data_IF_479098602051
#
_entry.id   IF_479098602051
#
_cell.length_a   1.000
_cell.length_b   1.000
_cell.length_c   1.000
_cell.angle_alpha   90.00
_cell.angle_beta   90.00
_cell.angle_gamma   90.00
#
_symmetry.space_group_name_H-M   'P 1'
#
loop_
_entity.id
_entity.type
_entity.pdbx_description
1 polymer ?
#
# COMPACT_ATOMS: atom_id res chain seq x y z
N UNK A 1 31.91 -14.39 45.84
CA UNK A 1 31.87 -12.59 45.49
C UNK A 1 31.71 -12.60 44.37
N UNK A 2 30.20 -12.17 43.58
CA UNK A 2 29.56 -12.08 42.44
C UNK A 2 28.70 -10.66 42.45
N UNK A 3 30.32 -10.69 40.85
CA UNK A 3 30.22 -9.34 40.08
C UNK A 3 29.42 -9.27 39.52
N UNK A 4 28.17 -8.94 39.68
CA UNK A 4 26.84 -7.88 39.06
C UNK A 4 27.64 -7.28 38.12
N UNK A 5 27.58 -7.86 36.86
CA UNK A 5 27.72 -7.08 35.42
C UNK A 5 26.32 -5.96 34.89
N UNK A 6 26.04 -4.86 36.01
CA UNK A 6 25.27 -4.02 35.35
C UNK A 6 25.27 -3.87 33.75
N UNK A 7 24.37 -4.30 33.36
CA UNK A 7 23.31 -4.00 32.33
C UNK A 7 23.78 -2.64 31.73
N UNK A 8 25.03 -2.31 30.51
CA UNK A 8 24.73 -0.83 30.46
C UNK A 8 23.28 -0.13 29.69
N UNK A 9 23.25 1.06 30.38
CA UNK A 9 21.59 1.28 30.71
C UNK A 9 20.97 1.53 29.05
N UNK A 10 21.66 1.67 28.14
CA UNK A 10 21.81 2.32 26.66
C UNK A 10 20.81 0.81 26.37
N UNK A 11 20.73 -0.38 26.41
CA UNK A 11 20.24 -1.38 26.36
C UNK A 11 18.52 -1.59 27.53
N UNK A 12 18.31 -0.73 28.32
CA UNK A 12 17.24 -0.68 29.25
C UNK A 12 16.40 0.21 28.10
N UNK A 13 16.65 0.91 27.20
CA UNK A 13 15.53 1.98 26.23
C UNK A 13 15.20 1.05 24.87
N UNK A 14 13.80 1.05 24.97
CA UNK A 14 13.43 0.22 23.64
C UNK A 14 13.43 1.55 22.55
N UNK A 15 14.51 0.65 21.48
CA UNK A 15 14.53 1.63 20.44
C UNK A 15 13.63 1.29 18.93
N UNK A 16 12.96 2.30 18.68
CA UNK A 16 12.49 2.32 17.33
C UNK A 16 13.53 2.15 16.29
N UNK A 17 13.60 1.14 15.18
CA UNK A 17 14.56 1.02 13.98
C UNK A 17 13.83 1.83 13.16
N UNK A 18 14.89 2.53 12.55
CA UNK A 18 14.43 3.37 11.16
C UNK A 18 14.87 2.70 10.18
N UNK A 19 13.75 2.55 9.20
CA UNK A 19 13.79 1.76 8.05
C UNK A 19 12.55 2.26 6.69
N UNK A 20 13.64 3.48 6.31
CA UNK A 20 12.32 4.35 5.56
C UNK A 20 12.05 3.54 4.85
N UNK A 21 10.50 3.83 3.78
CA UNK A 21 9.68 3.35 2.63
C UNK A 21 10.57 2.73 1.75
N UNK A 22 10.71 1.87 0.91
CA UNK A 22 11.07 2.22 -0.80
C UNK A 22 10.15 2.93 -1.44
N UNK A 23 10.90 3.45 -2.86
CA UNK A 23 10.50 4.35 -3.93
C UNK A 23 9.11 3.97 -4.17
N UNK A 24 8.73 3.05 -4.52
CA UNK A 24 7.07 2.46 -4.78
C UNK A 24 6.35 2.84 -3.71
N UNK A 25 6.65 2.42 -2.37
CA UNK A 25 5.99 2.55 -1.37
C UNK A 25 5.71 3.94 -1.09
N UNK A 26 6.64 4.70 -1.46
CA UNK A 26 7.06 6.28 -0.76
C UNK A 26 5.68 7.17 -2.03
N UNK A 27 5.85 6.95 -3.76
CA UNK A 27 5.55 6.93 -4.92
C UNK A 27 3.69 6.56 -4.13
N UNK A 28 3.31 5.23 -3.92
CA UNK A 28 2.10 4.86 -3.70
C UNK A 28 1.09 6.33 -2.82
N UNK A 29 2.39 5.72 -1.41
CA UNK A 29 1.78 6.93 -0.19
C UNK A 29 1.17 8.26 -1.10
N UNK A 30 2.21 8.60 -1.44
CA UNK A 30 2.16 9.98 -2.31
C UNK A 30 0.82 10.65 -3.23
N UNK A 31 0.78 9.34 -4.06
CA UNK A 31 -0.13 9.29 -4.70
C UNK A 31 -1.89 9.14 -4.17
N UNK A 32 -2.00 8.70 -2.42
CA UNK A 32 -3.06 8.77 -1.90
C UNK A 32 -3.17 10.06 -1.26
N UNK A 33 -2.50 11.12 -1.47
CA UNK A 33 -2.64 12.61 -0.45
C UNK A 33 -2.82 13.73 -1.65
N UNK A 34 -2.11 13.28 -3.07
CA UNK A 34 -2.50 14.67 -3.83
C UNK A 34 -2.58 13.52 -5.24
N UNK A 35 -2.79 14.59 -6.60
CA UNK A 35 -2.90 14.25 -7.72
C UNK A 35 -1.99 14.97 -8.71
N UNK A 36 -1.12 16.04 -8.24
CA UNK A 36 -0.77 16.66 -8.57
C UNK A 36 0.95 15.55 -8.53
N UNK A 37 1.45 16.09 -9.83
CA UNK A 37 3.07 15.56 -10.15
C UNK A 37 3.75 16.01 -9.51
N UNK A 38 4.15 16.96 -9.44
CA UNK A 38 5.10 18.05 -8.84
C UNK A 38 5.22 17.75 -7.19
N UNK A 39 3.56 17.68 -6.48
CA UNK A 39 3.37 17.03 -5.03
C UNK A 39 4.25 16.04 -4.97
N UNK A 40 3.17 15.13 -5.89
CA UNK A 40 3.96 13.73 -5.13
C UNK A 40 5.34 13.74 -5.52
N UNK A 41 5.48 14.05 -6.62
CA UNK A 41 7.50 13.71 -6.33
C UNK A 41 8.25 14.64 -5.07
N UNK A 42 8.04 15.60 -4.50
CA UNK A 42 8.49 15.90 -3.37
C UNK A 42 8.02 15.16 -2.15
N UNK A 43 6.28 14.53 -1.93
CA UNK A 43 6.38 13.89 -0.81
C UNK A 43 7.08 12.64 -0.81
N UNK A 44 6.89 11.97 -2.02
CA UNK A 44 7.57 10.65 -2.43
C UNK A 44 9.14 10.59 -1.80
N UNK A 45 9.81 12.13 -2.66
CA UNK A 45 11.42 12.13 -2.18
C UNK A 45 11.98 12.30 -0.86
N UNK A 46 10.61 13.24 0.33
CA UNK A 46 10.97 13.14 1.32
C UNK A 46 10.55 12.15 1.94
N UNK A 47 9.84 10.89 1.78
CA UNK A 47 9.75 10.04 2.41
C UNK A 47 10.42 8.70 1.81
N UNK A 48 11.36 8.42 1.05
CA UNK A 48 12.67 7.48 -0.04
C UNK A 48 13.93 8.35 0.63
N UNK A 49 13.93 9.60 1.14
CA UNK A 49 15.47 9.94 0.94
C UNK A 49 16.21 10.14 -0.32
N UNK A 50 15.40 9.95 -1.36
CA UNK A 50 15.95 10.14 -2.80
C UNK A 50 15.76 11.44 -3.62
N UNK A 51 16.65 11.71 -4.32
CA UNK A 51 16.52 13.12 -5.34
C UNK A 51 15.60 13.50 -6.00
N UNK A 52 14.83 14.43 -5.82
CA UNK A 52 13.82 14.68 -6.80
C UNK A 52 13.72 14.23 -8.60
N UNK A 53 14.54 14.26 -8.89
CA UNK A 53 15.10 13.91 -10.35
C UNK A 53 14.64 12.56 -10.46
N UNK A 54 15.07 11.58 -9.87
CA UNK A 54 15.15 9.98 -9.66
C UNK A 54 13.66 9.89 -9.80
N UNK A 55 12.77 10.45 -8.35
CA UNK A 55 11.56 10.32 -8.08
C UNK A 55 10.62 10.59 -9.20
N UNK A 56 10.63 11.73 -9.84
CA UNK A 56 9.94 12.23 -10.78
C UNK A 56 9.69 11.22 -12.01
N UNK A 57 10.84 10.68 -12.71
CA UNK A 57 11.14 9.36 -13.51
C UNK A 57 10.15 8.50 -13.10
N UNK A 58 9.82 8.36 -11.95
CA UNK A 58 10.01 7.05 -11.62
C UNK A 58 8.16 7.22 -11.33
N UNK A 59 7.19 9.07 -10.42
CA UNK A 59 5.88 8.68 -10.37
C UNK A 59 5.98 8.65 -11.97
N UNK A 60 6.17 9.37 -12.91
CA UNK A 60 5.75 9.43 -14.52
C UNK A 60 5.24 8.30 -14.88
N UNK A 61 6.62 7.52 -14.53
CA UNK A 61 6.43 5.87 -15.43
C UNK A 61 5.15 5.15 -14.34
N UNK A 62 4.96 5.14 -13.08
CA UNK A 62 3.73 4.39 -12.03
C UNK A 62 2.39 5.39 -12.55
N UNK A 63 2.33 5.95 -12.95
CA UNK A 63 1.35 7.06 -13.42
C UNK A 63 0.78 5.94 -14.91
N UNK A 64 1.63 6.00 -16.08
CA UNK A 64 0.99 5.62 -17.33
C UNK A 64 0.49 4.38 -17.06
N UNK A 65 1.34 3.33 -16.03
CA UNK A 65 1.15 2.13 -15.90
C UNK A 65 -0.29 1.75 -14.68
N UNK A 66 -0.55 2.72 -13.83
CA UNK A 66 -1.88 2.90 -12.80
C UNK A 66 -2.90 3.04 -14.35
N UNK A 67 -3.04 4.22 -14.98
CA UNK A 67 -3.78 4.74 -16.20
C UNK A 67 -4.40 3.24 -16.79
N UNK A 68 -3.15 2.13 -17.08
CA UNK A 68 -3.73 1.02 -17.87
C UNK A 68 -4.33 0.08 -17.05
N UNK A 69 -4.34 0.16 -15.75
CA UNK A 69 -4.52 -1.01 -14.82
C UNK A 69 -6.65 -0.64 -14.30
N UNK A 70 -7.06 1.03 -14.73
CA UNK A 70 -7.43 1.43 -14.02
C UNK A 70 -8.86 0.29 -15.14
N UNK A 71 -8.74 -0.68 -15.80
CA UNK A 71 -9.97 -1.28 -16.39
C UNK A 71 -11.21 -0.94 -15.06
N UNK A 72 -11.84 0.03 -15.76
CA UNK A 72 -13.28 0.42 -15.25
C UNK A 72 -14.10 -0.70 -14.30
N UNK A 73 -14.40 0.04 -13.06
CA UNK A 73 -15.91 -0.81 -13.04
C UNK A 73 -16.29 -1.19 -13.40
N UNK A 74 -16.31 -2.79 -13.34
CA UNK A 74 -17.71 -3.85 -14.30
C UNK A 74 -18.82 -3.65 -14.38
N UNK A 75 -19.37 -3.03 -14.59
CA UNK A 75 -20.84 -2.45 -14.20
C UNK A 75 -21.72 -3.98 -14.17
N UNK A 76 -21.96 -4.31 -12.91
CA UNK A 76 -23.13 -5.24 -12.40
C UNK A 76 -22.45 -6.20 -13.05
N UNK A 77 -22.15 -7.25 -12.48
CA UNK A 77 -22.27 -8.33 -11.83
C UNK A 77 -23.59 -8.81 -11.15
N UNK A 78 -24.94 -8.86 -11.97
CA UNK A 78 -25.78 -8.95 -11.47
C UNK A 78 -26.07 -10.28 -10.83
N UNK A 79 -26.55 -10.71 -10.16
CA UNK A 79 -26.55 -11.86 -8.97
C UNK A 79 -27.90 -12.92 -9.88
N UNK A 80 -27.64 -13.46 -10.72
CA UNK A 80 -29.14 -13.94 -11.48
C UNK A 80 -29.47 -14.88 -10.08
N UNK A 81 -30.90 -14.27 -9.46
CA UNK A 81 -31.35 -15.55 -8.62
C UNK A 81 -31.86 -15.93 -9.64
N UNK A 82 -32.48 -17.93 -9.60
CA UNK A 82 -32.89 -18.60 -10.16
C UNK A 82 -33.66 -19.27 -8.65
N UNK A 83 -34.89 -19.15 -8.93
CA UNK A 83 -36.07 -19.78 -7.71
C UNK A 83 -36.48 -20.66 -8.31
N UNK A 84 -36.44 -21.89 -8.16
CA UNK A 84 -36.46 -23.32 -8.54
C UNK A 84 -38.12 -23.88 -7.40
N UNK A 85 -39.24 -23.96 -7.58
CA UNK A 85 -40.07 -24.79 -7.01
C UNK A 85 -40.02 -26.53 -7.49
N UNK A 86 -39.64 -27.12 -6.29
CA UNK A 86 -39.60 -28.34 -6.19
C UNK A 86 -41.08 -28.96 -6.09
N UNK A 87 -41.73 -29.81 -7.11
CA UNK A 87 -42.92 -30.84 -6.67
C UNK A 87 -42.38 -31.40 -5.44
N UNK A 88 -43.05 -31.95 -4.54
CA UNK A 88 -42.55 -33.01 -3.20
C UNK A 88 -42.96 -34.51 -4.15
N UNK A 89 -42.42 -35.03 -3.80
CA UNK A 89 -42.23 -36.51 -4.04
C UNK A 89 -43.93 -37.07 -3.51
N UNK A 90 -44.72 -37.93 -3.94
CA UNK A 90 -46.33 -38.28 -3.28
C UNK A 90 -45.78 -39.20 -2.72
N UNK A 91 -45.90 -39.12 -1.57
CA UNK A 91 -45.70 -40.78 -0.82
C UNK A 91 -47.02 -41.66 -1.39
N UNK A 92 -46.52 -42.86 -1.46
CA UNK A 92 -47.39 -44.09 -1.62
C UNK A 92 -47.83 -44.93 -0.74
#
# INVERSE_FOLDING_TARGET
MDRKKTVPAAWRYRRTRYDPPGLDEAIAAAQGLTDQVESQTEIAAQLSGLPDDEVRSRVLMMRTQSSWKRTGTVPGRQTEIVVVKRRGLRAT
#
